data_IF_383915075920
#
_entry.id   IF_383915075920
#
_cell.length_a   1.000
_cell.length_b   1.000
_cell.length_c   1.000
_cell.angle_alpha   90.00
_cell.angle_beta   90.00
_cell.angle_gamma   90.00
#
_symmetry.space_group_name_H-M   'P 1'
#
loop_
_entity.id
_entity.type
_entity.pdbx_description
1 polymer ?
#
# COMPACT_ATOMS: atom_id res chain seq x y z
N UNK A 1 5.39 9.05 12.58
CA UNK A 1 4.37 8.22 12.23
C UNK A 1 2.98 9.07 12.23
N UNK A 2 2.27 9.60 11.38
CA UNK A 2 1.23 9.88 11.33
C UNK A 2 0.78 8.32 11.52
N UNK A 3 -0.71 8.21 12.41
CA UNK A 3 -1.18 7.00 12.84
C UNK A 3 -2.06 6.73 12.17
N UNK A 4 -1.75 5.94 10.55
CA UNK A 4 -2.88 5.96 9.43
C UNK A 4 -3.40 5.40 10.02
N UNK A 5 -4.69 5.05 10.58
CA UNK A 5 -6.06 4.49 10.41
C UNK A 5 -6.30 3.82 8.98
N UNK A 6 -5.91 2.52 8.95
CA UNK A 6 -6.10 1.54 7.77
C UNK A 6 -7.43 1.35 7.86
N UNK A 7 -8.47 1.40 6.88
CA UNK A 7 -9.09 1.44 5.43
C UNK A 7 -9.84 0.23 5.47
N UNK A 8 -11.01 -0.76 5.95
CA UNK A 8 -11.03 -2.20 5.40
C UNK A 8 -12.67 -2.36 5.31
N UNK A 9 -13.30 -2.47 4.06
CA UNK A 9 -14.72 -3.07 3.79
C UNK A 9 -14.65 -4.12 4.40
N UNK A 10 -15.45 -4.21 5.01
CA UNK A 10 -16.04 -5.58 6.01
C UNK A 10 -17.47 -5.64 4.83
N UNK A 11 -17.72 -7.02 4.62
CA UNK A 11 -19.03 -7.30 3.89
C UNK A 11 -19.40 -8.90 4.40
N UNK A 12 -20.60 -9.17 4.97
CA UNK A 12 -20.94 -10.46 5.60
C UNK A 12 -21.76 -10.92 4.62
N UNK A 13 -21.47 -12.26 4.58
CA UNK A 13 -22.23 -13.11 3.65
C UNK A 13 -22.82 -13.79 4.24
N UNK A 14 -24.03 -14.64 4.14
CA UNK A 14 -24.99 -15.69 4.95
C UNK A 14 -26.15 -16.33 4.10
N UNK A 15 -26.87 -17.49 3.78
CA UNK A 15 -27.91 -17.81 3.34
C UNK A 15 -29.04 -17.78 4.56
N UNK A 16 -30.23 -17.61 4.45
CA UNK A 16 -31.51 -17.68 5.25
C UNK A 16 -32.13 -19.19 5.62
N UNK A 17 -31.34 -20.16 4.81
CA UNK A 17 -31.51 -21.59 5.11
C UNK A 17 -30.52 -21.55 6.69
N UNK A 18 -29.55 -21.54 6.78
CA UNK A 18 -28.77 -21.58 8.10
C UNK A 18 -29.24 -20.37 9.16
N UNK A 19 -28.26 -20.88 10.31
CA UNK A 19 -29.09 -20.19 11.59
C UNK A 19 -28.01 -19.09 11.50
N UNK A 20 -29.38 -18.03 11.20
CA UNK A 20 -29.12 -16.42 11.05
C UNK A 20 -28.37 -16.07 12.34
N UNK A 21 -29.18 -15.92 13.32
CA UNK A 21 -29.00 -15.30 14.31
C UNK A 21 -27.81 -15.59 14.91
N UNK A 22 -27.12 -16.64 14.88
CA UNK A 22 -25.83 -17.36 15.19
C UNK A 22 -24.87 -16.47 13.76
N UNK A 23 -25.22 -16.85 12.94
CA UNK A 23 -24.72 -15.69 11.64
C UNK A 23 -24.60 -14.24 12.26
N UNK A 24 -25.47 -13.82 12.63
CA UNK A 24 -25.43 -12.15 12.85
C UNK A 24 -24.34 -11.76 14.22
N UNK A 25 -24.42 -12.87 15.37
CA UNK A 25 -23.27 -12.68 16.19
C UNK A 25 -22.14 -13.18 16.00
N UNK A 26 -21.39 -14.03 14.98
CA UNK A 26 -20.14 -14.20 14.63
C UNK A 26 -20.05 -12.82 13.58
N UNK A 27 -20.93 -12.19 12.65
CA UNK A 27 -20.68 -11.10 12.19
C UNK A 27 -19.90 -9.64 12.56
N UNK A 28 -21.45 -9.66 14.10
CA UNK A 28 -21.08 -8.57 14.81
C UNK A 28 -20.24 -8.32 15.66
N UNK A 29 -19.26 -9.80 16.18
CA UNK A 29 -18.01 -10.08 16.48
C UNK A 29 -16.76 -9.73 15.69
N UNK A 30 -16.59 -10.15 14.28
CA UNK A 30 -15.69 -9.83 13.57
C UNK A 30 -15.77 -8.69 13.22
N UNK A 31 -17.15 -7.72 13.11
CA UNK A 31 -16.79 -5.78 13.29
C UNK A 31 -16.23 -5.70 14.45
N UNK A 32 -16.83 -5.94 15.59
CA UNK A 32 -16.10 -5.73 16.87
C UNK A 32 -14.75 -5.33 17.19
N UNK A 33 -14.29 -6.88 16.67
CA UNK A 33 -12.89 -7.10 16.39
C UNK A 33 -11.40 -6.34 15.81
N UNK A 34 -12.45 -5.78 14.76
CA UNK A 34 -11.43 -5.21 13.83
C UNK A 34 -11.79 -3.66 13.89
N UNK A 35 -12.61 -3.43 14.46
CA UNK A 35 -12.47 -1.29 15.07
C UNK A 35 -11.98 -1.45 16.40
N UNK A 36 -12.17 -2.32 17.33
CA UNK A 36 -11.17 -2.89 18.66
C UNK A 36 -9.64 -2.39 18.30
N UNK A 37 -9.32 -3.16 17.23
CA UNK A 37 -7.85 -2.99 16.85
C UNK A 37 -7.60 -1.79 16.11
N UNK A 38 -8.34 -0.83 16.08
CA UNK A 38 -8.36 0.86 15.34
C UNK A 38 -8.21 0.55 13.72
N UNK A 39 -9.08 -0.64 13.14
CA UNK A 39 -9.42 -0.29 11.69
C UNK A 39 -10.72 0.40 11.67
N UNK A 40 -10.31 1.31 10.58
CA UNK A 40 -12.02 1.68 9.81
C UNK A 40 -12.76 1.17 9.15
N UNK A 41 -13.87 0.77 9.75
CA UNK A 41 -14.76 -0.48 8.71
C UNK A 41 -15.64 0.33 7.89
N UNK A 42 -15.66 -0.04 6.43
CA UNK A 42 -16.41 1.01 5.67
C UNK A 42 -17.16 -0.42 5.53
N UNK A 43 -17.95 -0.02 4.03
CA UNK A 43 -19.50 -0.97 3.76
C UNK A 43 -20.59 -1.62 4.31
N UNK A 44 -21.00 -2.29 4.41
CA UNK A 44 -22.37 -2.89 5.11
C UNK A 44 -21.79 -2.98 6.70
N UNK A 45 -20.66 -3.19 7.02
CA UNK A 45 -20.41 -3.69 8.37
C UNK A 45 -21.15 -4.90 8.97
N UNK A 46 -21.41 -5.34 9.70
CA UNK A 46 -21.68 -7.02 10.15
C UNK A 46 -23.22 -7.21 9.45
N UNK A 47 -23.97 -6.25 8.68
CA UNK A 47 -24.80 -6.36 8.14
C UNK A 47 -24.60 -7.69 7.18
N UNK A 48 -25.89 -8.82 7.71
CA UNK A 48 -25.75 -10.18 6.47
C UNK A 48 -26.00 -9.62 4.93
N UNK A 49 -25.59 -9.80 4.35
CA UNK A 49 -25.96 -9.71 2.96
C UNK A 49 -26.60 -11.47 2.31
N UNK A 50 -27.89 -11.74 2.19
CA UNK A 50 -28.39 -12.26 1.56
C UNK A 50 -28.79 -13.16 0.07
N UNK A 51 -29.00 -12.38 -0.48
CA UNK A 51 -28.93 -12.30 -1.96
C UNK A 51 -28.54 -11.17 -2.87
N UNK A 52 -28.23 -11.64 -4.31
CA UNK A 52 -27.86 -10.86 -5.23
C UNK A 52 -28.36 -9.43 -4.76
N UNK A 53 -29.00 -8.76 -4.77
CA UNK A 53 -29.41 -7.44 -5.03
C UNK A 53 -28.64 -7.10 -3.61
N UNK A 54 -28.69 -7.60 -2.32
CA UNK A 54 -28.30 -6.72 -1.18
C UNK A 54 -26.76 -6.70 -1.80
N UNK A 55 -25.85 -7.66 -2.48
CA UNK A 55 -24.47 -7.93 -2.95
C UNK A 55 -24.30 -6.63 -3.81
N UNK A 56 -25.01 -6.43 -5.02
CA UNK A 56 -24.90 -5.27 -6.23
C UNK A 56 -25.48 -4.42 -5.16
N UNK A 57 -26.29 -3.97 -3.90
CA UNK A 57 -26.43 -2.64 -3.32
C UNK A 57 -24.73 -2.53 -2.79
N UNK A 58 -24.19 -2.82 -2.01
CA UNK A 58 -22.84 -3.18 -1.42
C UNK A 58 -21.93 -2.79 -2.17
N UNK A 59 -21.98 -3.21 -3.51
CA UNK A 59 -20.27 -3.08 -4.33
C UNK A 59 -20.51 -1.65 -5.16
N UNK A 60 -22.58 -1.35 -5.05
CA UNK A 60 -22.50 0.51 -5.34
C UNK A 60 -21.85 1.45 -4.29
N UNK A 61 -22.16 0.86 -3.06
CA UNK A 61 -21.73 1.81 -1.92
C UNK A 61 -20.05 1.82 -1.80
N UNK A 62 -19.59 0.76 -2.19
CA UNK A 62 -17.97 0.57 -2.21
C UNK A 62 -17.29 1.23 -3.86
N UNK A 63 -18.00 1.83 -4.51
CA UNK A 63 -17.61 1.94 -5.63
C UNK A 63 -16.76 3.72 -5.85
N UNK A 64 -17.07 4.31 -5.17
CA UNK A 64 -16.04 5.48 -4.84
C UNK A 64 -15.81 5.73 -3.67
N UNK A 65 -15.43 4.39 -2.56
CA UNK A 65 -15.07 4.26 -1.26
C UNK A 65 -13.75 4.15 -1.33
N UNK A 66 -13.18 4.85 -0.48
CA UNK A 66 -11.51 4.26 -0.38
C UNK A 66 -10.98 3.74 0.93
N UNK A 67 -10.64 1.98 0.66
CA UNK A 67 -10.37 1.31 1.52
C UNK A 67 -9.25 0.70 0.97
N UNK A 68 -8.31 -0.53 1.97
CA UNK A 68 -7.20 -0.94 1.70
C UNK A 68 -7.00 -2.33 1.51
N UNK A 69 -7.94 -3.12 2.04
CA UNK A 69 -8.51 -4.19 1.57
C UNK A 69 -10.40 -4.90 2.02
N UNK A 70 -10.69 -5.56 0.60
CA UNK A 70 -11.98 -6.42 1.46
C UNK A 70 -11.95 -7.48 2.10
N UNK A 71 -12.82 -7.53 2.79
CA UNK A 71 -13.01 -8.98 3.98
C UNK A 71 -13.70 -9.24 3.79
N UNK A 72 -14.54 -10.35 3.02
CA UNK A 72 -15.79 -11.01 2.70
C UNK A 72 -15.66 -11.73 3.77
N UNK A 73 -16.42 -11.48 4.55
CA UNK A 73 -16.92 -12.36 5.68
C UNK A 73 -17.83 -13.32 5.78
N UNK A 74 -17.53 -14.74 5.65
CA UNK A 74 -18.42 -16.00 5.84
C UNK A 74 -19.51 -16.26 6.72
N UNK A 75 -20.19 -15.61 6.85
CA UNK A 75 -21.01 -15.59 7.89
C UNK A 75 -21.79 -17.37 8.75
N UNK A 76 -22.25 -17.12 7.13
CA UNK A 76 -22.89 -18.80 7.43
C UNK A 76 -23.00 -19.37 5.98
N UNK A 77 -22.74 -20.06 5.44
CA UNK A 77 -22.24 -21.10 4.22
C UNK A 77 -23.59 -19.86 2.89
N UNK A 78 -22.94 -19.79 1.68
CA UNK A 78 -23.43 -18.71 0.61
C UNK A 78 -22.88 -19.43 -0.82
N UNK A 79 -23.24 -19.72 -1.25
CA UNK A 79 -22.85 -19.79 -2.98
C UNK A 79 -21.74 -18.94 -3.25
N UNK A 80 -20.51 -18.94 -4.38
CA UNK A 80 -19.85 -18.11 -4.80
C UNK A 80 -20.32 -16.79 -5.84
N UNK A 81 -21.53 -16.64 -5.73
CA UNK A 81 -22.00 -15.83 -6.74
C UNK A 81 -21.76 -14.38 -6.34
N UNK A 82 -21.93 -13.84 -4.85
CA UNK A 82 -21.57 -12.60 -4.31
C UNK A 82 -20.28 -12.00 -4.11
N UNK A 83 -19.27 -13.98 -3.70
CA UNK A 83 -18.39 -13.38 -4.00
C UNK A 83 -17.02 -13.43 -4.54
N UNK A 84 -17.72 -13.78 -5.84
CA UNK A 84 -17.23 -13.66 -7.14
C UNK A 84 -17.30 -12.38 -8.27
N UNK A 85 -18.78 -11.51 -7.87
CA UNK A 85 -19.29 -10.15 -7.90
C UNK A 85 -18.34 -8.97 -7.22
N UNK A 86 -18.32 -9.55 -5.86
CA UNK A 86 -17.09 -8.44 -4.94
C UNK A 86 -15.89 -8.39 -5.09
N UNK A 87 -15.40 -10.09 -5.95
CA UNK A 87 -13.86 -9.88 -5.94
C UNK A 87 -13.61 -8.74 -7.39
N UNK A 88 -14.35 -9.03 -8.64
CA UNK A 88 -14.88 -8.39 -9.38
C UNK A 88 -14.64 -7.02 -9.38
N UNK A 89 -15.72 -6.63 -8.35
CA UNK A 89 -15.94 -4.94 -8.39
C UNK A 89 -14.23 -4.44 -8.02
N UNK A 90 -13.49 -5.05 -7.15
CA UNK A 90 -12.27 -4.74 -6.74
C UNK A 90 -10.64 -4.94 -7.47
N UNK A 91 -11.23 -6.24 -8.35
CA UNK A 91 -9.57 -6.42 -8.59
C UNK A 91 -8.92 -5.48 -9.80
N UNK A 92 -9.58 -4.36 -10.42
CA UNK A 92 -8.42 -3.47 -11.54
C UNK A 92 -8.61 -2.37 -10.50
N UNK A 93 -9.00 -2.36 -9.20
CA UNK A 93 -8.12 -1.35 -8.52
C UNK A 93 -7.21 -2.26 -7.43
N UNK A 94 -7.01 -3.30 -7.76
CA UNK A 94 -5.46 -4.14 -7.09
C UNK A 94 -5.89 -4.12 -5.41
N UNK A 95 -7.45 -4.44 -5.19
CA UNK A 95 -7.42 -4.11 -3.90
C UNK A 95 -7.21 -5.97 -3.48
N UNK A 96 -6.15 -5.98 -2.20
CA UNK A 96 -6.65 -7.48 -1.30
C UNK A 96 -7.83 -7.28 -1.20
N UNK A 97 -8.10 -9.27 -1.48
CA UNK A 97 -9.17 -9.26 -0.94
C UNK A 97 -8.76 -10.88 0.59
N UNK A 98 -9.74 -10.51 1.16
CA UNK A 98 -9.77 -11.92 2.70
C UNK A 98 -10.89 -12.37 2.30
N UNK A 99 -11.23 -13.86 2.40
CA UNK A 99 -11.93 -15.03 2.51
C UNK A 99 -11.62 -15.09 4.25
N UNK A 100 -12.87 -14.67 5.20
CA UNK A 100 -12.81 -15.44 6.85
C UNK A 100 -13.88 -15.98 6.77
N UNK A 101 -13.61 -17.54 6.99
CA UNK A 101 -14.55 -18.32 7.95
C UNK A 101 -14.32 -18.37 9.40
N UNK A 102 -15.41 -18.86 10.12
CA UNK A 102 -15.58 -19.23 11.30
C UNK A 102 -15.46 -21.30 11.98
N UNK A 103 -14.76 -21.81 12.15
CA UNK A 103 -14.92 -22.87 12.76
C UNK A 103 -16.53 -23.10 13.31
N UNK A 104 -17.36 -24.23 12.82
CA UNK A 104 -18.66 -24.68 13.24
C UNK A 104 -18.46 -25.53 14.31
N UNK A 105 -19.33 -25.25 15.24
CA UNK A 105 -19.46 -25.59 16.85
C UNK A 105 -19.35 -27.69 16.59
N UNK A 106 -19.05 -28.20 17.46
CA UNK A 106 -18.34 -29.55 17.04
C UNK A 106 -19.67 -30.34 17.77
N UNK A 107 -21.48 -30.19 17.85
CA UNK A 107 -22.17 -30.39 18.70
C UNK A 107 -22.81 -31.89 18.27
N UNK A 108 -22.36 -32.31 17.52
CA UNK A 108 -22.95 -33.93 16.76
C UNK A 108 -24.32 -33.13 15.95
N UNK A 109 -25.14 -32.45 16.02
CA UNK A 109 -26.25 -31.80 15.49
C UNK A 109 -26.21 -31.37 14.52
N UNK A 110 -27.33 -30.58 14.12
CA UNK A 110 -27.67 -30.00 12.98
C UNK A 110 -26.50 -29.07 12.59
N UNK A 111 -25.66 -29.04 11.68
CA UNK A 111 -24.93 -27.91 11.24
C UNK A 111 -25.40 -26.49 10.69
N UNK A 112 -24.79 -25.60 11.83
CA UNK A 112 -25.65 -23.91 12.03
C UNK A 112 -24.85 -22.98 10.79
N UNK A 113 -23.69 -23.03 11.37
CA UNK A 113 -23.05 -22.21 9.90
C UNK A 113 -22.89 -22.50 9.04
N UNK A 114 -21.56 -23.60 8.57
CA UNK A 114 -21.22 -24.33 7.41
C UNK A 114 -19.98 -23.15 6.39
N UNK A 115 -19.33 -22.33 7.21
CA UNK A 115 -18.64 -20.90 6.68
C UNK A 115 -17.68 -21.80 5.81
N UNK A 116 -16.79 -22.80 6.54
CA UNK A 116 -15.56 -23.29 5.72
C UNK A 116 -16.17 -24.08 4.18
N UNK A 117 -16.90 -24.92 4.32
CA UNK A 117 -17.54 -25.09 2.48
C UNK A 117 -17.64 -23.88 1.95
N UNK A 118 -18.14 -22.60 2.45
CA UNK A 118 -18.52 -21.76 1.99
C UNK A 118 -17.63 -21.17 1.15
N UNK A 119 -16.30 -20.57 2.07
CA UNK A 119 -15.12 -20.42 1.49
C UNK A 119 -14.22 -21.19 0.62
N UNK A 120 -14.99 -22.46 0.63
CA UNK A 120 -14.08 -23.58 -0.41
C UNK A 120 -14.78 -22.90 -1.54
N UNK A 121 -15.71 -23.08 -1.76
CA UNK A 121 -16.59 -23.05 -2.81
C UNK A 121 -16.34 -21.72 -3.30
N UNK A 122 -16.36 -20.60 -2.60
CA UNK A 122 -15.90 -18.98 -3.10
C UNK A 122 -14.49 -19.33 -4.01
N UNK A 123 -13.61 -19.67 -2.94
CA UNK A 123 -11.75 -19.37 -3.41
C UNK A 123 -11.77 -20.66 -4.49
N UNK A 124 -12.53 -21.56 -4.69
CA UNK A 124 -12.27 -22.42 -5.73
C UNK A 124 -13.02 -21.94 -7.13
N UNK A 125 -14.14 -20.72 -7.13
CA UNK A 125 -14.43 -20.10 -8.49
C UNK A 125 -13.65 -18.73 -8.32
N UNK A 126 -13.29 -18.26 -7.46
CA UNK A 126 -12.38 -17.13 -7.97
C UNK A 126 -10.98 -17.91 -8.25
N UNK A 127 -10.49 -18.61 -7.68
CA UNK A 127 -9.16 -19.57 -8.87
C UNK A 127 -9.72 -19.47 -10.05
N UNK A 128 -10.78 -20.23 -10.35
CA UNK A 128 -11.07 -20.50 -11.68
C UNK A 128 -11.14 -19.24 -12.45
N UNK A 129 -11.54 -18.22 -11.83
CA UNK A 129 -11.65 -17.02 -12.63
C UNK A 129 -9.87 -15.95 -12.56
N UNK A 130 -8.60 -16.57 -11.62
CA UNK A 130 -7.66 -15.59 -11.92
C UNK A 130 -7.68 -14.70 -11.05
N UNK A 131 -9.14 -14.40 -10.15
CA UNK A 131 -9.04 -13.73 -9.10
C UNK A 131 -8.29 -13.95 -7.67
N UNK A 132 -7.28 -12.83 -7.47
CA UNK A 132 -6.44 -13.48 -6.48
C UNK A 132 -6.86 -13.13 -4.80
N UNK A 133 -6.78 -14.27 -3.74
CA UNK A 133 -7.63 -13.77 -2.30
C UNK A 133 -6.37 -14.57 -1.57
N UNK A 134 -6.33 -14.25 -0.18
CA UNK A 134 -6.36 -14.57 0.91
C UNK A 134 -7.10 -15.33 1.31
N UNK A 135 -6.58 -16.17 2.62
CA UNK A 135 -8.32 -16.77 3.43
C UNK A 135 -7.41 -16.77 4.50
N UNK A 136 -8.62 -16.76 5.50
CA UNK A 136 -8.32 -18.06 7.36
C UNK A 136 -9.90 -17.92 7.75
N UNK A 137 -9.29 -19.02 8.94
CA UNK A 137 -10.31 -19.95 9.09
C UNK A 137 -9.91 -19.90 10.38
N UNK A 138 -11.02 -19.13 11.33
CA UNK A 138 -10.45 -18.74 12.90
C UNK A 138 -11.90 -18.46 13.18
N UNK A 139 -11.71 -18.18 14.52
CA UNK A 139 -13.22 -17.12 14.99
C UNK A 139 -13.17 -16.00 14.99
N UNK A 140 -14.73 -15.39 15.11
CA UNK A 140 -14.66 -14.01 14.44
C UNK A 140 -13.74 -13.25 15.84
N UNK A 141 -13.40 -13.45 16.71
CA UNK A 141 -13.07 -13.07 18.37
C UNK A 141 -11.53 -12.80 17.65
N UNK A 142 -10.93 -13.78 16.68
CA UNK A 142 -9.17 -14.13 16.82
C UNK A 142 -8.85 -13.64 16.67
N UNK A 143 -7.23 -12.78 17.64
CA UNK A 143 -6.29 -12.20 17.29
C UNK A 143 -5.82 -11.70 15.82
N UNK A 144 -5.40 -13.49 15.67
CA UNK A 144 -4.93 -13.55 14.76
C UNK A 144 -5.42 -13.22 13.77
N UNK A 145 -6.31 -13.67 13.24
CA UNK A 145 -7.34 -13.08 11.90
C UNK A 145 -7.43 -11.60 12.34
N UNK A 146 -7.80 -11.16 13.34
CA UNK A 146 -7.71 -9.54 12.83
C UNK A 146 -6.42 -9.24 12.28
N UNK A 147 -5.30 -9.46 12.97
CA UNK A 147 -3.80 -9.22 12.65
C UNK A 147 -3.47 -9.65 10.96
N UNK A 148 -4.13 -10.93 10.25
CA UNK A 148 -4.09 -11.12 9.38
C UNK A 148 -4.74 -9.83 8.53
N UNK A 149 -5.80 -9.59 8.80
CA UNK A 149 -6.74 -8.53 8.27
C UNK A 149 -5.91 -7.31 8.20
N UNK A 150 -5.07 -6.69 9.22
CA UNK A 150 -4.81 -5.72 9.62
C UNK A 150 -2.97 -5.93 8.36
N UNK A 151 -2.32 -6.96 8.35
CA UNK A 151 -1.55 -7.07 7.20
C UNK A 151 -2.02 -6.96 6.30
N UNK A 152 -2.89 -7.20 5.77
CA UNK A 152 -3.13 -7.48 4.11
C UNK A 152 -4.07 -6.05 4.09
N UNK A 153 -4.58 -4.97 5.05
CA UNK A 153 -4.54 -3.91 4.58
C UNK A 153 -3.61 -2.83 4.32
N UNK A 154 -2.81 -3.40 5.41
CA UNK A 154 -1.04 -2.91 5.17
C UNK A 154 -0.35 -2.69 3.51
N UNK A 155 -0.48 -3.75 3.39
CA UNK A 155 0.04 -4.59 1.90
C UNK A 155 -1.03 -3.75 0.65
N UNK A 156 -2.39 -3.71 1.13
CA UNK A 156 -3.17 -2.54 0.13
C UNK A 156 -2.84 -1.61 -0.12
N UNK A 157 -2.66 -0.70 1.02
CA UNK A 157 -2.31 0.77 1.42
C UNK A 157 -0.91 0.96 0.60
N UNK A 158 -0.09 0.26 0.55
CA UNK A 158 1.17 0.19 -0.27
C UNK A 158 0.93 -0.32 -1.51
N UNK A 159 0.00 -0.88 -2.36
CA UNK A 159 -0.21 -0.93 -3.57
C UNK A 159 -0.74 -0.15 -4.39
N UNK A 160 -1.82 0.86 -2.93
CA UNK A 160 -2.79 1.44 -3.31
C UNK A 160 -1.87 3.21 -3.83
N UNK A 161 -0.66 3.45 -2.72
CA UNK A 161 0.26 4.38 -3.13
C UNK A 161 1.11 4.36 -4.23
N UNK A 162 1.54 2.88 -4.25
CA UNK A 162 2.62 2.71 -5.08
C UNK A 162 1.83 3.04 -6.70
N UNK A 163 0.54 2.76 -6.76
CA UNK A 163 -0.43 2.63 -8.18
C UNK A 163 -0.16 3.75 -8.66
N UNK A 164 -0.09 5.27 -7.93
CA UNK A 164 -0.12 6.81 -8.78
C UNK A 164 1.21 7.68 -7.99
N UNK A 165 2.07 6.45 -7.88
CA UNK A 165 3.60 6.80 -7.28
C UNK A 165 4.36 7.17 -8.79
N UNK A 166 4.86 8.25 -8.74
CA UNK A 166 5.70 8.82 -9.49
C UNK A 166 7.10 9.06 -8.99
N UNK A 167 7.92 8.52 -9.63
CA UNK A 167 9.47 8.39 -9.37
C UNK A 167 10.56 9.05 -10.18
N UNK A 168 10.90 9.95 -9.91
CA UNK A 168 12.11 10.22 -10.87
C UNK A 168 13.43 9.69 -10.99
N UNK A 169 13.47 9.41 -12.05
CA UNK A 169 15.32 8.70 -12.42
C UNK A 169 15.81 9.75 -13.39
N UNK A 170 16.81 10.07 -12.18
CA UNK A 170 17.87 11.32 -12.40
C UNK A 170 19.48 10.13 -13.32
N UNK A 171 19.76 10.57 -14.47
CA UNK A 171 20.32 9.68 -15.68
C UNK A 171 20.20 8.26 -15.25
N UNK A 172 21.01 7.53 -15.94
CA UNK A 172 20.95 6.02 -16.37
C UNK A 172 21.69 5.22 -15.07
N UNK A 173 21.63 3.97 -14.81
CA UNK A 173 22.54 3.25 -14.32
C UNK A 173 24.47 3.09 -14.63
N UNK A 174 24.94 3.12 -13.63
CA UNK A 174 26.32 3.28 -14.26
C UNK A 174 26.54 2.27 -15.15
N UNK A 175 27.76 1.73 -16.31
CA UNK A 175 28.24 0.78 -16.84
C UNK A 175 28.18 -0.13 -16.15
N UNK A 176 27.81 -1.62 -16.18
CA UNK A 176 28.37 -2.71 -15.14
C UNK A 176 27.60 -2.83 -14.21
N UNK A 177 26.43 -1.96 -13.59
CA UNK A 177 25.49 -1.59 -12.82
C UNK A 177 24.18 -2.55 -13.31
N UNK A 178 24.38 -3.99 -13.72
CA UNK A 178 23.03 -4.43 -14.14
C UNK A 178 22.10 -4.75 -13.15
N UNK A 179 22.25 -5.14 -11.87
CA UNK A 179 21.16 -4.66 -10.94
C UNK A 179 20.17 -3.92 -10.69
N UNK A 180 20.76 -2.30 -11.26
CA UNK A 180 20.10 -1.20 -11.28
C UNK A 180 19.61 -0.81 -12.48
N UNK A 181 19.23 -1.88 -13.46
CA UNK A 181 18.35 -1.86 -14.92
C UNK A 181 16.95 -2.47 -14.50
N UNK A 182 16.01 -1.76 -14.74
CA UNK A 182 14.65 -2.03 -14.56
C UNK A 182 14.02 -2.27 -15.68
N UNK A 183 12.42 -2.41 -16.07
CA UNK A 183 11.86 -2.49 -17.33
C UNK A 183 10.35 -1.68 -17.04
N UNK A 184 10.29 -0.52 -17.28
CA UNK A 184 9.52 0.32 -17.19
C UNK A 184 7.58 -0.25 -17.05
N UNK A 185 8.01 -1.04 -18.38
CA UNK A 185 6.27 -1.45 -18.33
C UNK A 185 6.31 -2.72 -18.03
N UNK A 186 7.14 -3.28 -17.00
CA UNK A 186 7.20 -4.50 -15.42
C UNK A 186 6.82 -3.79 -14.66
N UNK A 187 7.47 -2.48 -14.33
CA UNK A 187 7.03 -2.00 -12.97
C UNK A 187 5.70 -1.43 -13.00
N UNK A 188 5.40 -0.93 -13.85
CA UNK A 188 3.92 0.07 -14.44
C UNK A 188 2.64 -1.03 -14.71
N UNK A 189 2.76 -2.67 -14.90
CA UNK A 189 1.98 -3.87 -14.87
C UNK A 189 1.72 -4.38 -13.68
N UNK A 190 3.18 -4.21 -12.45
CA UNK A 190 3.13 -4.90 -10.91
C UNK A 190 2.24 -4.00 -10.18
N UNK A 191 2.84 -2.89 -9.95
CA UNK A 191 2.15 -1.05 -9.07
C UNK A 191 1.44 -0.32 -9.95
N UNK A 192 1.71 0.16 -11.34
CA UNK A 192 0.74 1.02 -11.73
C UNK A 192 1.99 2.24 -11.77
N UNK A 193 3.05 2.11 -11.39
CA UNK A 193 4.14 3.03 -10.93
C UNK A 193 4.49 3.85 -11.78
N UNK A 194 5.29 5.11 -12.10
CA UNK A 194 5.43 5.76 -13.28
C UNK A 194 6.95 6.45 -13.44
N UNK A 195 7.59 6.13 -13.98
CA UNK A 195 9.32 6.86 -13.98
C UNK A 195 9.36 7.94 -14.60
N UNK A 196 9.56 8.90 -13.97
CA UNK A 196 9.77 10.54 -14.76
C UNK A 196 11.53 10.72 -14.49
N UNK A 197 12.16 10.53 -16.09
CA UNK A 197 13.45 10.60 -16.17
C UNK A 197 13.55 11.90 -16.52
N UNK A 198 14.80 12.15 -15.93
CA UNK A 198 15.98 13.38 -15.87
C UNK A 198 17.19 13.28 -16.33
N UNK A 199 17.19 14.22 -17.29
CA UNK A 199 18.80 14.07 -17.83
C UNK A 199 20.00 14.47 -16.43
N UNK A 200 20.62 13.80 -16.41
CA UNK A 200 21.76 13.96 -15.21
C UNK A 200 22.61 15.04 -14.80
N UNK A 201 22.73 15.64 -16.61
CA UNK A 201 23.45 16.97 -16.70
C UNK A 201 22.48 18.38 -15.94
N UNK A 202 21.44 17.70 -16.57
CA UNK A 202 20.51 19.17 -16.36
C UNK A 202 20.25 19.47 -14.72
N UNK A 203 20.25 17.94 -14.24
CA UNK A 203 20.01 18.51 -12.67
C UNK A 203 21.31 18.74 -11.62
N UNK A 204 22.51 18.62 -12.49
CA UNK A 204 23.74 19.28 -12.07
C UNK A 204 24.13 20.39 -12.11
N UNK A 205 23.56 20.94 -13.06
CA UNK A 205 23.54 21.96 -13.63
C UNK A 205 22.24 23.04 -12.66
N UNK A 206 21.14 22.81 -12.61
CA UNK A 206 20.43 23.14 -11.51
C UNK A 206 21.12 23.04 -10.04
N UNK A 207 21.29 22.23 -9.61
CA UNK A 207 22.14 22.18 -8.35
C UNK A 207 23.25 23.17 -8.31
N UNK A 208 24.11 23.62 -9.35
CA UNK A 208 25.37 24.50 -9.24
C UNK A 208 24.39 25.23 -9.20
N UNK A 209 23.61 25.75 -9.79
CA UNK A 209 22.74 27.54 -10.19
C UNK A 209 21.73 27.86 -9.04
N UNK A 210 21.23 26.83 -7.80
CA UNK A 210 21.24 26.96 -6.19
C UNK A 210 21.64 28.12 -5.85
N UNK A 211 20.77 29.05 -5.40
CA UNK A 211 21.31 30.50 -4.36
C UNK A 211 21.83 29.93 -3.42
N UNK A 212 22.84 31.38 -2.52
CA UNK A 212 23.36 30.49 -1.26
C UNK A 212 22.43 30.24 0.00
N UNK A 213 20.89 30.99 -0.23
CA UNK A 213 19.99 30.81 1.13
C UNK A 213 19.26 29.71 0.97
N UNK A 214 18.76 28.90 -0.28
CA UNK A 214 18.46 27.29 0.33
C UNK A 214 19.92 26.11 0.43
N UNK A 215 20.88 26.93 0.01
CA UNK A 215 21.95 26.27 0.69
C UNK A 215 22.33 26.39 2.05
N UNK A 216 21.64 26.96 2.67
CA UNK A 216 22.73 27.73 3.86
C UNK A 216 20.77 27.43 4.89
N UNK A 217 19.91 26.50 4.88
CA UNK A 217 18.46 26.11 5.06
C UNK A 217 19.21 25.32 5.02
N UNK A 218 19.98 23.89 3.98
CA UNK A 218 20.18 22.67 4.43
C UNK A 218 21.66 22.09 5.45
N UNK A 219 22.15 23.13 5.29
CA UNK A 219 23.51 22.95 6.14
C UNK A 219 22.91 23.20 7.30
N UNK A 220 22.07 24.48 7.86
CA UNK A 220 21.43 24.83 9.50
C UNK A 220 20.65 23.20 9.83
N UNK A 221 20.18 22.38 9.00
CA UNK A 221 19.28 21.77 8.78
C UNK A 221 20.41 19.90 9.32
N UNK A 222 21.67 20.01 8.19
CA UNK A 222 21.88 18.98 8.24
C UNK A 222 23.34 18.70 9.83
N UNK A 223 23.66 19.97 10.17
CA UNK A 223 24.10 20.11 11.71
C UNK A 223 23.57 20.26 12.75
N UNK A 224 21.81 19.85 12.60
CA UNK A 224 21.34 19.40 14.13
C UNK A 224 21.35 17.43 13.67
N UNK A 225 21.62 17.01 12.52
CA UNK A 225 21.72 15.66 12.57
C UNK A 225 23.40 15.26 12.44
N UNK A 226 24.15 15.28 11.81
CA UNK A 226 25.25 15.25 11.80
C UNK A 226 26.31 16.38 12.57
N UNK A 227 26.66 15.82 13.88
CA UNK A 227 27.78 16.80 14.70
C UNK A 227 28.75 16.92 14.07
N UNK A 228 29.26 16.57 12.64
CA UNK A 228 31.10 16.68 12.75
C UNK A 228 30.85 16.82 11.36
N UNK A 229 29.80 18.05 10.97
CA UNK A 229 29.48 18.21 9.69
C UNK A 229 30.60 19.68 9.42
N UNK A 230 31.10 20.08 10.70
CA UNK A 230 32.38 21.27 10.35
C UNK A 230 33.58 20.94 9.97
N UNK A 231 33.98 19.41 10.19
CA UNK A 231 35.20 18.99 9.65
C UNK A 231 35.20 18.32 8.52
N UNK A 232 33.91 18.72 7.41
CA UNK A 232 33.89 18.24 6.22
C UNK A 232 34.27 19.52 5.40
N UNK A 233 34.67 19.26 4.22
CA UNK A 233 34.93 20.17 2.93
C UNK A 233 33.76 21.29 2.69
N UNK A 234 34.30 22.73 2.98
CA UNK A 234 33.01 23.47 3.12
C UNK A 234 32.50 23.44 1.34
N UNK A 235 32.99 23.30 0.30
CA UNK A 235 32.84 23.53 -0.80
C UNK A 235 32.06 22.30 -1.36
N UNK A 236 32.46 21.27 -1.14
CA UNK A 236 31.71 19.89 -1.54
C UNK A 236 29.81 19.90 -0.28
N UNK A 237 30.76 20.30 0.69
CA UNK A 237 29.06 20.53 1.46
C UNK A 237 28.23 21.34 1.03
N UNK A 238 29.00 22.59 0.73
CA UNK A 238 27.87 23.31 -0.47
C UNK A 238 27.39 23.20 -1.58
N UNK A 239 28.19 22.11 -2.19
CA UNK A 239 27.75 21.44 -3.09
C UNK A 239 26.38 20.21 -3.19
N UNK A 240 26.55 19.83 -2.50
CA UNK A 240 25.55 19.03 -1.74
C UNK A 240 24.14 19.65 -0.78
N UNK A 241 24.37 20.86 -0.40
CA UNK A 241 23.44 21.33 -0.20
C UNK A 241 22.49 21.89 -1.59
N UNK A 242 23.28 22.35 -2.59
CA UNK A 242 22.78 22.70 -4.09
C UNK A 242 21.84 21.03 -4.50
N UNK A 243 22.18 20.02 -4.28
CA UNK A 243 22.24 19.00 -4.57
C UNK A 243 20.74 18.87 -4.48
N UNK A 244 20.69 18.73 -3.14
CA UNK A 244 19.24 18.48 -2.04
C UNK A 244 18.35 19.09 -2.45
N UNK A 245 18.48 21.11 -2.57
CA UNK A 245 17.40 21.98 -2.92
C UNK A 245 16.64 21.57 -4.69
N UNK A 246 18.15 21.27 -5.86
CA UNK A 246 17.67 20.78 -6.91
C UNK A 246 16.22 19.17 -6.62
N UNK A 247 16.95 18.54 -6.24
CA UNK A 247 16.38 17.15 -6.13
C UNK A 247 14.50 17.27 -5.43
N UNK A 248 15.14 18.09 -4.02
CA UNK A 248 13.46 18.69 -3.58
C UNK A 248 12.91 19.42 -4.24
N UNK A 249 13.34 20.38 -4.77
CA UNK A 249 12.92 21.10 -6.25
C UNK A 249 11.64 20.13 -7.22
N UNK A 250 12.52 19.76 -7.56
CA UNK A 250 12.46 18.78 -9.08
C UNK A 250 11.22 17.52 -8.31
N UNK A 251 11.12 17.01 -7.37
CA UNK A 251 10.19 16.14 -6.61
C UNK A 251 9.09 17.07 -6.14
N UNK A 252 9.09 18.24 -5.49
CA UNK A 252 7.97 18.55 -5.53
C UNK A 252 7.07 19.67 -6.60
N UNK A 253 8.20 19.78 -7.78
CA UNK A 253 7.55 20.15 -8.67
C UNK A 253 6.16 19.60 -9.79
N UNK A 254 7.63 17.98 -9.87
CA UNK A 254 6.81 17.06 -10.65
C UNK A 254 5.69 16.12 -9.94
N UNK A 255 5.41 16.16 -8.53
CA UNK A 255 5.12 15.40 -7.75
C UNK A 255 5.16 14.04 -7.72
N UNK A 256 6.88 13.92 -7.17
CA UNK A 256 7.76 13.05 -7.16
C UNK A 256 6.91 11.97 -5.54
N UNK A 257 7.15 10.65 -5.76
CA UNK A 257 7.13 10.14 -4.33
C UNK A 257 8.44 9.63 -3.63
N UNK A 258 9.63 10.27 -4.93
CA UNK A 258 10.54 8.98 -4.25
C UNK A 258 11.55 9.66 -5.82
N UNK A 259 12.76 9.58 -5.74
CA UNK A 259 14.42 9.70 -6.58
C UNK A 259 14.96 8.70 -6.60
N UNK A 260 15.50 8.25 -8.20
CA UNK A 260 16.59 7.25 -7.94
C UNK A 260 17.85 8.17 -8.85
N UNK A 261 18.89 8.11 -8.43
CA UNK A 261 19.69 9.02 -8.90
C UNK A 261 21.08 8.05 -9.07
N UNK A 262 21.31 8.52 -10.54
CA UNK A 262 22.69 7.71 -10.41
C UNK A 262 24.23 9.21 -10.16
N UNK A 263 24.81 8.90 -8.31
CA UNK A 263 24.92 10.00 -7.76
C UNK A 263 26.63 9.44 -8.33
N UNK A 264 27.64 8.77 -9.10
CA UNK A 264 28.27 8.26 -9.63
C UNK A 264 28.55 8.44 -11.20
N UNK A 265 29.57 8.69 -11.80
CA UNK A 265 30.93 9.77 -11.10
C UNK A 265 30.65 11.30 -10.93
N UNK A 266 29.55 11.47 -12.12
CA UNK A 266 29.64 13.09 -12.06
C UNK A 266 29.64 13.79 -11.16
N UNK A 267 28.80 13.15 -10.31
CA UNK A 267 28.82 14.33 -8.83
C UNK A 267 29.91 14.67 -8.05
N UNK A 268 30.77 14.15 -8.45
CA UNK A 268 32.32 13.99 -8.13
C UNK A 268 32.91 15.08 -8.78
N UNK A 269 33.14 13.90 -10.54
CA UNK A 269 34.11 14.83 -11.25
C UNK A 269 33.51 16.43 -11.68
N UNK A 270 31.96 16.24 -12.00
CA UNK A 270 31.75 17.51 -12.51
C UNK A 270 31.31 18.70 -11.42
N UNK A 271 30.65 18.54 -10.16
CA UNK A 271 30.05 19.32 -9.09
C UNK A 271 31.33 19.67 -7.96
N UNK A 272 32.16 18.47 -8.17
CA UNK A 272 32.54 18.29 -6.84
C UNK A 272 32.18 17.98 -4.94
N UNK A 273 31.15 17.41 -5.50
CA UNK A 273 30.32 16.71 -4.09
C UNK A 273 29.93 15.55 -4.03
N UNK A 274 29.26 15.06 -2.85
CA UNK A 274 28.42 13.71 -2.79
C UNK A 274 27.14 14.21 -2.71
N UNK A 275 26.22 13.12 -4.20
CA UNK A 275 24.89 13.29 -3.50
C UNK A 275 24.34 12.71 -2.72
N UNK A 276 25.17 11.64 -1.49
CA UNK A 276 24.23 10.81 -0.45
C UNK A 276 23.77 11.77 0.57
N UNK A 277 24.87 13.01 0.91
CA UNK A 277 24.07 13.80 2.32
C UNK A 277 22.67 14.44 1.81
N UNK A 278 22.37 14.54 0.16
CA UNK A 278 21.34 14.92 -0.23
C UNK A 278 20.39 14.60 -0.11
N UNK A 279 20.59 13.06 -0.35
CA UNK A 279 19.68 11.80 -0.84
C UNK A 279 19.06 11.42 0.67
N UNK A 280 19.93 11.05 1.44
CA UNK A 280 20.12 11.20 3.16
C UNK A 280 18.70 12.47 3.84
N UNK A 281 18.87 13.87 3.69
CA UNK A 281 18.36 14.51 4.24
C UNK A 281 16.79 14.37 3.54
N UNK A 282 16.29 14.43 1.94
CA UNK A 282 15.22 13.73 1.35
C UNK A 282 14.25 12.46 1.94
N UNK A 283 15.29 11.51 2.33
CA UNK A 283 14.60 10.41 3.15
C UNK A 283 14.25 10.76 4.41
N UNK A 284 14.45 11.37 5.15
CA UNK A 284 14.06 12.50 6.57
C UNK A 284 13.08 13.24 6.08
N UNK A 285 12.89 13.91 4.90
CA UNK A 285 11.80 14.38 4.33
C UNK A 285 10.76 13.82 4.01
N UNK A 286 10.64 12.31 3.94
CA UNK A 286 9.97 11.16 3.57
C UNK A 286 9.55 11.02 2.41
N UNK A 287 10.69 11.48 1.08
CA UNK A 287 10.82 11.50 -0.51
C UNK A 287 11.69 10.50 0.03
N UNK A 288 11.88 9.28 -0.30
CA UNK A 288 12.72 8.19 -0.76
C UNK A 288 13.77 8.66 -1.94
N UNK A 289 15.07 8.79 -1.66
CA UNK A 289 15.56 8.45 -2.35
C UNK A 289 16.50 7.27 -2.40
N UNK A 290 17.40 6.75 -3.50
CA UNK A 290 18.58 6.03 -3.62
C UNK A 290 19.37 6.16 -4.48
#
# INVERSE_FOLDING_TARGET
MTNATYRVALISIARPTFDVPLAQSVADSAYAGLTAAGLEVVGTGAELLMDADAAQRAIAGLADATFDALVLFQASFADSSMAVALAEAVVDRRIPMLLWAVPDERSGGRLRLNSLCGINLAGHALARRRLPYSYVHQSADSPDAVATVARLARAGRALRLLRTARIGLVGEHPAGFDTCAYEPAALHALFGTEVVPFALESVLADAAAIPPEPRAEFVARAAQVAANLDELDAEATNGTAGVYAALHTAAATHDLAGVAVRCWPEFFTELGCAACGAMSMLNEDRCPAS
#
